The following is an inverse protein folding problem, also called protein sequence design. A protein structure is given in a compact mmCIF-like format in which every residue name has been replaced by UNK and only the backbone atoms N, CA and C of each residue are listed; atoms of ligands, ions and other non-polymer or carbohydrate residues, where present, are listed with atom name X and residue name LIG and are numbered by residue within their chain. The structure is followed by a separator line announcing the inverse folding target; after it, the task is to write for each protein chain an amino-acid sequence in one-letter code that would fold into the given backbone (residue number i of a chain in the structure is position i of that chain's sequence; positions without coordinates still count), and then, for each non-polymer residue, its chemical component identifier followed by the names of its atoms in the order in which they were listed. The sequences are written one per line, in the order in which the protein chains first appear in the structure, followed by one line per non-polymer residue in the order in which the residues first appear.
data_IF_924196907919
#
_entry.id   IF_924196907919
#
_cell.length_a   1.000
_cell.length_b   1.000
_cell.length_c   1.000
_cell.angle_alpha   90.00
_cell.angle_beta   90.00
_cell.angle_gamma   90.00
#
_symmetry.space_group_name_H-M   'P 1'
#
loop_
_entity.id
_entity.type
_entity.pdbx_description
1 polymer ?
#
# COMPACT_ATOMS: atom_id res chain seq x y z
N UNK A 1 40.57 -23.19 -22.36
CA UNK A 1 40.72 -22.65 -20.86
C UNK A 1 39.37 -21.57 -20.99
N UNK A 2 38.61 -21.65 -20.61
CA UNK A 2 37.35 -20.63 -21.01
C UNK A 2 37.40 -20.03 -19.65
N UNK A 3 37.33 -18.77 -19.36
CA UNK A 3 37.57 -18.16 -17.84
C UNK A 3 36.33 -18.59 -17.90
N UNK A 4 35.68 -18.15 -16.22
CA UNK A 4 33.90 -17.87 -15.97
C UNK A 4 33.80 -16.40 -16.09
N UNK A 5 32.78 -16.16 -16.69
CA UNK A 5 32.35 -14.80 -16.40
C UNK A 5 31.43 -14.50 -15.70
N UNK A 6 32.67 -13.62 -14.57
CA UNK A 6 31.66 -13.32 -12.86
C UNK A 6 31.15 -12.18 -13.26
N UNK A 7 30.17 -12.41 -14.25
CA UNK A 7 29.26 -10.71 -13.64
C UNK A 7 28.69 -11.33 -12.51
N UNK A 8 29.34 -11.39 -11.04
CA UNK A 8 28.40 -10.27 -10.12
C UNK A 8 27.75 -8.76 -10.10
N UNK A 9 26.55 -9.19 -10.33
CA UNK A 9 25.91 -7.66 -10.33
C UNK A 9 25.96 -6.80 -8.73
N UNK A 10 27.54 -6.94 -8.50
CA UNK A 10 27.29 -5.88 -7.11
C UNK A 10 25.62 -5.02 -6.99
N UNK A 11 25.28 -5.44 -6.42
CA UNK A 11 23.94 -4.66 -5.80
C UNK A 11 24.58 -3.31 -5.16
N UNK A 12 25.02 -2.47 -5.78
CA UNK A 12 25.38 -0.89 -5.17
C UNK A 12 24.18 -0.36 -4.25
N UNK A 13 24.54 -0.61 -3.29
CA UNK A 13 24.10 0.53 -2.13
C UNK A 13 23.67 1.38 -2.36
N UNK A 14 24.28 2.14 -3.03
CA UNK A 14 24.36 3.46 -3.15
C UNK A 14 23.41 3.98 -4.52
N UNK A 15 22.59 3.75 -4.71
CA UNK A 15 21.56 4.33 -5.60
C UNK A 15 20.30 4.20 -5.71
N UNK A 16 19.90 4.23 -4.68
CA UNK A 16 18.43 4.06 -3.61
C UNK A 16 18.19 5.02 -2.69
N UNK A 17 17.58 6.78 -3.33
CA UNK A 17 17.07 7.51 -2.35
C UNK A 17 16.54 7.34 -1.05
N UNK A 18 17.07 7.60 0.25
CA UNK A 18 16.46 7.24 1.38
C UNK A 18 16.08 8.15 2.14
N UNK A 19 16.76 9.31 2.11
CA UNK A 19 16.58 10.70 2.52
C UNK A 19 15.01 10.76 2.70
N UNK A 20 14.54 11.31 3.71
CA UNK A 20 13.36 11.60 4.04
C UNK A 20 12.96 12.72 2.94
N UNK A 21 12.23 13.01 2.75
CA UNK A 21 11.57 14.62 1.35
C UNK A 21 12.09 15.88 2.75
N UNK A 22 12.34 16.76 2.25
CA UNK A 22 12.48 18.09 3.45
C UNK A 22 11.63 18.51 3.67
N UNK A 23 12.13 18.74 4.92
CA UNK A 23 11.00 19.41 6.40
C UNK A 23 9.26 18.69 6.40
N UNK A 24 9.99 16.78 6.23
CA UNK A 24 8.69 16.16 6.37
C UNK A 24 9.05 15.10 7.11
N UNK A 25 8.30 13.98 7.72
CA UNK A 25 8.62 12.79 8.01
C UNK A 25 7.35 11.62 8.14
N UNK A 26 7.82 10.64 8.22
CA UNK A 26 6.57 9.34 7.87
C UNK A 26 5.98 9.74 9.22
N UNK A 27 4.89 9.36 9.11
CA UNK A 27 4.31 9.02 10.43
C UNK A 27 2.86 8.15 9.89
N UNK A 28 2.39 7.12 11.06
CA UNK A 28 1.24 5.95 10.45
C UNK A 28 0.14 6.57 11.34
N UNK A 29 -0.87 6.18 10.89
CA UNK A 29 -2.32 6.51 11.44
C UNK A 29 -2.73 4.65 11.82
N UNK A 30 -3.02 4.27 13.13
CA UNK A 30 -3.50 3.31 13.56
C UNK A 30 -5.11 3.08 13.39
N UNK A 31 -5.23 1.80 12.88
CA UNK A 31 -6.73 1.38 12.81
C UNK A 31 -7.75 1.74 13.44
N UNK A 32 -8.55 1.62 13.41
CA UNK A 32 -9.89 1.94 14.67
C UNK A 32 -10.33 0.21 14.82
N UNK A 33 -11.07 -0.21 13.59
CA UNK A 33 -11.29 -1.91 13.64
C UNK A 33 -10.49 -2.66 13.64
N UNK A 34 -9.80 -2.27 13.00
CA UNK A 34 -8.23 -3.46 12.72
C UNK A 34 -7.14 -2.49 13.31
N UNK A 35 -6.39 -2.52 14.85
CA UNK A 35 -5.64 -1.46 15.16
C UNK A 35 -4.90 -2.02 15.18
N UNK A 36 -4.46 -3.51 14.79
CA UNK A 36 -2.88 -3.33 13.97
C UNK A 36 -2.77 -2.44 12.53
N UNK A 37 -3.43 -2.28 11.76
CA UNK A 37 -3.38 -0.96 10.51
C UNK A 37 -2.07 -0.06 11.07
N UNK A 38 -1.25 0.20 9.75
CA UNK A 38 -0.34 1.29 10.35
C UNK A 38 -0.85 2.00 8.69
N UNK A 39 -1.68 3.08 8.73
CA UNK A 39 -1.75 4.10 7.07
C UNK A 39 -1.02 5.73 7.58
N UNK A 40 0.47 4.92 6.40
CA UNK A 40 1.28 6.11 6.09
C UNK A 40 0.89 7.24 5.50
N UNK A 41 1.49 8.29 6.13
CA UNK A 41 1.21 9.75 5.72
C UNK A 41 2.79 10.18 5.45
N UNK A 42 2.61 11.41 5.15
CA UNK A 42 4.21 12.35 5.76
C UNK A 42 3.38 13.66 6.04
N UNK A 43 3.74 14.19 7.59
CA UNK A 43 3.87 15.03 8.12
C UNK A 43 4.76 16.07 7.65
N UNK A 44 4.50 17.54 7.31
CA UNK A 44 5.58 18.58 7.14
C UNK A 44 5.13 19.91 7.74
N UNK A 45 6.36 19.83 8.67
CA UNK A 45 6.74 20.99 9.60
C UNK A 45 6.58 22.06 8.94
N UNK A 46 5.84 23.26 9.55
CA UNK A 46 5.58 24.63 9.53
C UNK A 46 6.13 25.38 9.95
N UNK A 47 6.59 26.86 9.25
CA UNK A 47 7.99 27.59 10.06
C UNK A 47 7.20 28.16 11.42
N UNK A 48 5.72 28.14 11.66
CA UNK A 48 4.98 28.27 12.39
C UNK A 48 4.79 27.64 13.82
N UNK A 49 5.34 26.13 13.73
CA UNK A 49 5.56 25.52 15.25
C UNK A 49 4.27 24.53 14.58
N UNK A 50 3.49 24.07 13.34
CA UNK A 50 2.49 23.47 13.04
C UNK A 50 3.28 22.48 12.16
N UNK A 51 2.29 21.74 11.73
CA UNK A 51 2.23 20.71 10.38
C UNK A 51 1.08 20.54 9.79
N UNK A 52 1.41 19.93 8.29
CA UNK A 52 0.27 19.44 7.50
C UNK A 52 0.21 18.07 7.03
N UNK A 53 -0.61 17.29 7.44
CA UNK A 53 -0.76 15.94 7.25
C UNK A 53 -0.96 15.63 5.63
N UNK A 54 0.24 15.36 4.77
CA UNK A 54 -0.17 14.69 3.38
C UNK A 54 -0.22 13.22 3.20
N UNK A 55 -1.12 12.76 1.72
CA UNK A 55 -0.84 11.75 1.13
C UNK A 55 0.84 11.19 1.00
N UNK A 56 1.47 9.84 0.98
CA UNK A 56 2.60 9.33 0.84
C UNK A 56 2.26 8.35 0.07
N UNK A 57 3.06 8.24 -0.97
CA UNK A 57 3.34 7.25 -1.16
C UNK A 57 4.38 6.33 -1.55
N UNK A 58 5.47 7.28 -1.18
CA UNK A 58 6.84 6.52 -1.01
C UNK A 58 7.24 5.16 -0.21
N UNK A 59 6.28 4.49 0.32
CA UNK A 59 5.90 2.90 1.20
C UNK A 59 7.42 3.19 2.31
N UNK A 60 7.84 2.37 2.86
CA UNK A 60 9.25 1.87 3.63
C UNK A 60 10.99 2.82 3.06
N UNK A 61 10.40 3.48 2.21
CA UNK A 61 11.80 3.85 1.66
C UNK A 61 12.50 4.89 2.21
N UNK A 62 11.20 5.77 2.76
CA UNK A 62 11.27 7.07 3.21
C UNK A 62 11.12 7.20 4.87
N UNK A 63 11.36 6.25 5.17
CA UNK A 63 11.08 6.08 6.73
C UNK A 63 12.62 5.60 7.33
N UNK A 64 13.00 6.36 8.12
CA UNK A 64 14.41 5.80 8.48
C UNK A 64 14.64 4.85 9.25
N UNK A 65 13.32 4.44 10.16
CA UNK A 65 13.19 3.64 11.05
C UNK A 65 13.32 2.15 10.47
N UNK A 66 12.67 2.00 8.98
CA UNK A 66 13.08 0.90 8.24
C UNK A 66 13.70 0.42 7.13
N UNK A 67 14.53 -0.90 7.74
CA UNK A 67 15.75 -1.76 7.23
C UNK A 67 15.45 -2.08 5.26
N UNK A 68 15.79 -1.32 4.62
CA UNK A 68 15.49 -1.82 3.27
C UNK A 68 16.83 -2.52 2.86
N UNK A 69 16.11 -3.97 1.98
CA UNK A 69 17.34 -5.06 1.75
C UNK A 69 16.20 -5.06 0.79
N UNK A 70 16.71 -4.85 -0.77
CA UNK A 70 16.47 -4.94 -2.29
C UNK A 70 15.96 -6.49 -2.44
N UNK A 71 17.04 -7.53 -1.08
CA UNK A 71 17.35 -8.67 -1.81
C UNK A 71 16.32 -9.66 -1.19
N UNK A 72 15.97 -9.38 -0.05
CA UNK A 72 14.60 -9.98 0.99
C UNK A 72 13.32 -9.36 0.50
N UNK A 73 13.62 -8.23 0.08
CA UNK A 73 11.91 -7.45 -0.14
C UNK A 73 11.54 -6.74 0.90
N UNK A 74 10.82 -6.31 0.71
CA UNK A 74 9.35 -5.40 1.77
C UNK A 74 8.48 -6.51 2.33
N UNK A 75 8.54 -5.68 3.85
CA UNK A 75 7.73 -6.89 4.96
C UNK A 75 6.19 -6.83 4.18
N UNK A 76 5.52 -7.82 4.55
CA UNK A 76 3.99 -8.37 3.91
C UNK A 76 3.40 -8.00 4.84
N UNK A 77 3.32 -7.13 5.20
CA UNK A 77 2.10 -6.39 6.06
C UNK A 77 0.87 -6.47 5.89
N UNK A 78 0.51 -6.46 4.84
CA UNK A 78 -0.63 -7.19 4.19
C UNK A 78 -1.27 -8.90 4.39
N UNK A 79 -0.20 -9.40 4.42
CA UNK A 79 -0.12 -10.99 4.37
C UNK A 79 -1.23 -11.28 5.79
N UNK A 80 -1.02 -10.74 7.18
CA UNK A 80 -1.81 -11.23 7.93
C UNK A 80 -3.34 -11.27 8.01
N UNK A 81 -3.74 -9.91 6.99
CA UNK A 81 -5.25 -9.45 7.17
C UNK A 81 -5.95 -10.38 5.77
N UNK A 82 -5.09 -11.22 4.64
CA UNK A 82 -5.30 -12.04 4.07
C UNK A 82 -5.74 -13.07 4.39
N UNK A 83 -4.87 -13.71 5.18
CA UNK A 83 -4.77 -15.08 5.69
C UNK A 83 -6.06 -15.34 7.09
N UNK A 84 -6.12 -14.22 7.68
CA UNK A 84 -6.95 -14.11 8.97
C UNK A 84 -8.40 -13.80 9.01
N UNK A 85 -8.44 -13.30 7.38
CA UNK A 85 -9.97 -14.33 6.60
C UNK A 85 -10.78 -15.34 6.38
N UNK A 86 -9.66 -16.07 6.76
CA UNK A 86 -9.81 -17.35 6.20
C UNK A 86 -10.23 -18.16 4.77
N UNK A 87 -10.29 -17.22 3.68
CA UNK A 87 -10.84 -17.48 2.16
C UNK A 87 -9.72 -18.01 1.90
N UNK A 88 -8.05 -17.72 1.66
CA UNK A 88 -7.20 -18.26 1.00
C UNK A 88 -6.28 -19.46 1.41
N UNK A 89 -6.09 -20.58 0.29
CA UNK A 89 -4.97 -21.34 0.76
C UNK A 89 -3.93 -20.94 -0.08
N UNK A 90 -2.69 -21.70 0.55
CA UNK A 90 -1.43 -21.77 -0.04
C UNK A 90 -1.22 -22.91 -0.88
N UNK A 91 -0.38 -22.13 -2.54
CA UNK A 91 -0.56 -23.70 -3.25
C UNK A 91 0.92 -23.68 -3.66
N UNK A 92 1.64 -24.65 -4.84
CA UNK A 92 3.31 -24.64 -5.10
C UNK A 92 3.51 -23.39 -6.03
N UNK A 93 2.47 -22.61 -6.52
CA UNK A 93 2.81 -21.46 -7.59
C UNK A 93 2.55 -22.58 -9.18
N UNK A 94 2.95 -21.83 -10.27
CA UNK A 94 3.39 -21.81 -11.65
C UNK A 94 4.89 -22.15 -11.22
N UNK A 95 5.83 -23.10 -11.84
CA UNK A 95 7.08 -22.55 -12.21
C UNK A 95 7.32 -21.68 -13.15
N UNK A 96 8.41 -20.97 -13.31
CA UNK A 96 8.48 -19.84 -14.24
C UNK A 96 9.87 -20.78 -14.89
N UNK A 97 9.19 -20.22 -16.37
CA UNK A 97 10.17 -20.63 -17.47
C UNK A 97 10.72 -19.90 -18.11
N UNK A 98 11.82 -20.06 -18.90
CA UNK A 98 13.60 -19.43 -19.35
C UNK A 98 12.47 -18.03 -20.49
N UNK A 99 11.28 -18.43 -21.17
CA UNK A 99 10.75 -18.04 -22.15
C UNK A 99 9.56 -16.50 -21.45
N UNK A 100 9.44 -16.46 -20.24
CA UNK A 100 8.49 -15.72 -18.80
C UNK A 100 9.89 -14.45 -19.39
N UNK A 101 10.92 -14.51 -19.40
CA UNK A 101 12.06 -13.88 -19.10
C UNK A 101 12.83 -13.21 -20.84
N UNK A 102 11.85 -13.89 -21.84
CA UNK A 102 12.47 -13.99 -23.06
C UNK A 102 13.90 -14.41 -23.28
N UNK A 103 14.38 -15.25 -22.96
CA UNK A 103 15.48 -16.68 -22.70
C UNK A 103 15.36 -17.83 -23.69
N UNK A 104 16.52 -17.95 -23.97
CA UNK A 104 16.07 -19.26 -24.58
C UNK A 104 16.72 -20.60 -23.10
N UNK A 105 17.32 -20.62 -22.59
CA UNK A 105 17.52 -20.71 -21.11
C UNK A 105 17.51 -19.86 -19.66
N UNK A 106 17.88 -21.06 -18.53
CA UNK A 106 17.56 -20.18 -17.55
C UNK A 106 18.77 -19.63 -16.85
N UNK A 107 18.22 -17.84 -16.36
CA UNK A 107 19.68 -17.16 -15.87
C UNK A 107 19.80 -17.11 -14.46
N UNK A 108 20.77 -18.90 -13.98
CA UNK A 108 21.16 -18.94 -12.98
C UNK A 108 21.47 -18.06 -12.20
N UNK A 109 22.26 -16.99 -12.67
CA UNK A 109 23.13 -16.08 -11.89
C UNK A 109 21.58 -15.02 -11.56
N UNK A 110 20.53 -14.03 -11.80
CA UNK A 110 19.48 -13.63 -11.27
C UNK A 110 18.59 -14.01 -10.73
N UNK A 111 18.51 -15.38 -10.74
CA UNK A 111 17.55 -16.67 -9.81
C UNK A 111 18.01 -16.64 -8.58
N UNK A 112 19.16 -16.61 -8.60
CA UNK A 112 20.08 -17.02 -7.04
C UNK A 112 20.21 -15.43 -6.16
N UNK A 113 20.20 -14.39 -7.01
CA UNK A 113 20.30 -13.46 -6.29
C UNK A 113 18.36 -13.22 -5.42
N UNK A 114 17.88 -13.17 -6.43
CA UNK A 114 16.14 -13.42 -6.02
C UNK A 114 15.53 -14.03 -4.91
N UNK A 115 16.60 -15.67 -4.64
CA UNK A 115 15.81 -16.52 -3.66
C UNK A 115 15.44 -16.17 -2.41
N UNK A 116 15.57 -15.33 -2.16
CA UNK A 116 14.86 -14.83 -0.69
C UNK A 116 13.40 -13.62 -0.56
N UNK A 117 13.18 -13.61 -2.00
CA UNK A 117 12.23 -12.84 -2.68
C UNK A 117 11.02 -13.79 -3.36
N UNK A 118 11.59 -15.43 -3.10
CA UNK A 118 10.19 -16.08 -3.96
C UNK A 118 9.22 -16.23 -2.16
N UNK A 119 7.97 -16.15 -2.25
CA UNK A 119 7.05 -16.28 -1.51
C UNK A 119 6.22 -17.65 -2.07
N UNK A 120 5.93 -18.38 -0.95
CA UNK A 120 4.67 -19.26 -1.67
C UNK A 120 3.15 -18.23 -1.91
N UNK A 121 2.59 -18.46 -2.87
CA UNK A 121 1.75 -17.78 -3.72
C UNK A 121 0.51 -18.63 -2.99
N UNK A 122 -0.65 -18.03 -2.65
CA UNK A 122 -1.85 -18.28 -2.05
C UNK A 122 -3.24 -17.81 -3.33
N UNK A 123 -3.93 -19.07 -3.22
CA UNK A 123 -5.50 -18.58 -4.19
C UNK A 123 -6.44 -18.44 -3.54
N UNK A 124 -7.94 -18.34 -3.53
CA UNK A 124 -8.85 -18.40 -3.24
C UNK A 124 -9.23 -19.85 -3.19
N UNK A 125 -9.89 -20.32 -1.82
CA UNK A 125 -10.57 -22.10 -1.44
C UNK A 125 -11.59 -22.22 -2.56
N UNK A 126 -11.52 -23.14 -2.70
CA UNK A 126 -12.34 -23.85 -4.09
C UNK A 126 -14.00 -23.55 -3.51
N UNK A 127 -14.36 -22.50 -4.91
CA UNK A 127 -15.51 -22.15 -4.55
C UNK A 127 -15.35 -20.51 -3.75
N UNK A 128 -14.71 -20.40 -3.05
CA UNK A 128 -14.42 -19.22 -2.89
C UNK A 128 -14.13 -17.95 -3.40
N UNK A 129 -14.16 -16.35 -3.33
CA UNK A 129 -14.10 -15.87 -4.29
C UNK A 129 -13.31 -14.41 -2.96
N UNK A 130 -11.57 -13.58 -3.69
CA UNK A 130 -11.19 -13.03 -2.63
C UNK A 130 -11.27 -11.71 -2.77
N UNK A 131 -11.58 -11.20 -4.08
CA UNK A 131 -12.13 -9.87 -4.52
C UNK A 131 -12.70 -8.71 -3.27
N UNK A 132 -12.04 -7.69 -3.34
CA UNK A 132 -12.61 -6.62 -2.75
C UNK A 132 -14.00 -6.36 -3.07
N UNK A 133 -14.47 -6.46 -4.33
CA UNK A 133 -15.96 -6.35 -4.45
C UNK A 133 -16.56 -7.41 -4.30
N UNK A 134 -16.36 -8.84 -4.14
CA UNK A 134 -16.81 -9.80 -3.33
C UNK A 134 -17.38 -9.23 -2.26
N UNK A 135 -16.67 -9.24 -1.18
CA UNK A 135 -16.25 -8.57 0.33
C UNK A 135 -17.46 -7.45 0.64
N UNK A 136 -17.24 -6.54 -0.61
CA UNK A 136 -18.09 -5.30 -0.31
C UNK A 136 -19.79 -5.76 -0.61
N UNK A 137 -19.93 -6.67 -1.45
CA UNK A 137 -21.52 -6.67 -1.88
C UNK A 137 -22.05 -7.55 -0.92
N UNK A 138 -21.49 -8.51 0.22
CA UNK A 138 -21.74 -9.24 1.07
C UNK A 138 -22.03 -8.36 2.45
N UNK A 139 -21.71 -6.85 1.81
CA UNK A 139 -21.49 -5.79 3.47
C UNK A 139 -20.41 -5.82 3.93
N UNK A 140 -19.25 -6.95 3.94
CA UNK A 140 -18.02 -6.95 4.71
C UNK A 140 -16.95 -5.56 4.28
N UNK A 141 -16.58 -5.10 5.14
CA UNK A 141 -16.03 -3.84 5.40
C UNK A 141 -14.47 -4.67 5.44
N UNK A 142 -13.55 -4.67 4.97
CA UNK A 142 -12.10 -5.24 5.26
C UNK A 142 -11.58 -3.71 5.89
N UNK A 143 -10.00 -4.63 5.88
CA UNK A 143 -9.00 -3.96 6.52
C UNK A 143 -8.56 -3.05 5.34
N UNK A 144 -8.57 -3.39 4.17
CA UNK A 144 -7.83 -2.58 2.94
C UNK A 144 -9.16 -1.76 2.81
N UNK A 145 -10.09 -1.79 3.08
CA UNK A 145 -11.40 -0.36 2.96
C UNK A 145 -10.83 0.12 4.42
N UNK A 146 -10.58 0.13 5.37
CA UNK A 146 -10.56 0.80 6.90
C UNK A 146 -9.03 1.69 6.32
N UNK A 147 -8.09 0.76 5.72
CA UNK A 147 -6.99 1.43 5.50
C UNK A 147 -7.06 2.42 4.45
N UNK A 148 -7.89 2.26 3.17
CA UNK A 148 -7.82 3.65 2.38
C UNK A 148 -9.22 4.54 3.15
N UNK A 149 -9.91 4.03 3.88
CA UNK A 149 -10.86 5.22 4.46
C UNK A 149 -9.93 6.31 5.40
N UNK A 150 -9.04 5.95 5.92
CA UNK A 150 -8.48 6.29 7.00
C UNK A 150 -6.70 7.59 6.23
N UNK A 151 -6.57 6.93 5.07
CA UNK A 151 -5.41 7.51 4.22
C UNK A 151 -6.10 8.56 3.37
N UNK A 152 -7.69 8.32 2.71
CA UNK A 152 -8.24 9.58 2.04
C UNK A 152 -8.61 10.70 3.05
N UNK A 153 -8.74 10.38 4.57
CA UNK A 153 -9.12 11.56 5.65
C UNK A 153 -8.05 12.07 5.59
N UNK A 154 -6.53 11.19 5.51
CA UNK A 154 -5.26 12.59 5.95
C UNK A 154 -5.28 13.37 7.31
N UNK A 155 -5.79 12.87 8.07
CA UNK A 155 -6.26 13.67 9.34
C UNK A 155 -6.61 15.19 9.10
N UNK A 156 -7.56 15.30 8.28
CA UNK A 156 -8.26 16.53 7.95
C UNK A 156 -9.10 17.13 9.29
N UNK A 157 -9.66 15.91 9.92
CA UNK A 157 -9.93 16.52 11.45
C UNK A 157 -9.10 17.34 12.23
N UNK A 158 -7.77 17.27 12.12
CA UNK A 158 -7.03 18.34 13.12
C UNK A 158 -7.08 19.53 12.50
N UNK A 159 -7.41 19.62 11.09
CA UNK A 159 -7.36 21.01 10.07
C UNK A 159 -8.54 21.75 10.69
N UNK A 160 -9.85 21.20 10.43
CA UNK A 160 -11.08 21.48 11.06
C UNK A 160 -11.06 22.49 12.25
N UNK A 161 -10.17 21.84 13.39
CA UNK A 161 -10.13 22.51 14.52
C UNK A 161 -9.02 23.93 14.32
N UNK A 162 -8.74 24.57 12.56
CA UNK A 162 -7.73 25.70 12.91
C UNK A 162 -7.96 26.36 11.89
N UNK A 163 -8.47 26.20 11.04
CA UNK A 163 -8.84 26.72 9.01
C UNK A 163 -10.20 26.81 8.57
N UNK A 164 -10.79 26.66 9.54
CA UNK A 164 -12.50 26.52 9.04
C UNK A 164 -13.64 27.65 8.62
N UNK A 165 -12.73 29.18 8.82
CA UNK A 165 -13.66 29.87 8.34
C UNK A 165 -14.77 29.92 7.74
N UNK A 166 -15.88 30.58 7.67
CA UNK A 166 -16.91 30.45 6.74
C UNK A 166 -16.52 30.73 5.12
N UNK A 167 -15.58 31.72 5.32
CA UNK A 167 -15.53 32.28 3.71
C UNK A 167 -14.61 31.02 2.94
N UNK A 168 -13.75 30.55 3.65
CA UNK A 168 -12.54 29.71 3.24
C UNK A 168 -13.36 28.64 2.80
N UNK A 169 -14.24 28.18 3.78
CA UNK A 169 -15.24 26.66 3.39
C UNK A 169 -16.08 27.26 1.92
N UNK A 170 -16.68 28.32 2.28
CA UNK A 170 -17.61 28.49 1.28
C UNK A 170 -16.58 28.67 -0.38
N UNK A 171 -15.39 29.27 -0.41
CA UNK A 171 -14.04 29.24 -1.56
C UNK A 171 -14.49 27.74 -1.80
N UNK A 172 -13.86 26.82 -0.63
CA UNK A 172 -13.28 25.76 -1.14
C UNK A 172 -14.45 24.99 -1.32
N UNK A 173 -15.80 24.98 -1.27
CA UNK A 173 -16.63 23.76 -1.44
C UNK A 173 -16.99 23.21 -3.04
N UNK A 174 -16.49 24.01 -3.79
CA UNK A 174 -16.70 23.67 -5.04
C UNK A 174 -17.93 22.86 -6.13
N UNK A 175 -17.62 22.57 -6.78
CA UNK A 175 -19.07 22.18 -7.43
C UNK A 175 -19.12 20.84 -7.86
N UNK A 176 -19.40 19.79 -7.08
CA UNK A 176 -19.39 18.82 -7.28
C UNK A 176 -19.78 17.53 -8.91
N UNK A 177 -20.46 18.08 -9.09
CA UNK A 177 -21.08 18.03 -10.29
C UNK A 177 -21.61 16.17 -10.86
N UNK A 178 -22.10 16.20 -9.43
CA UNK A 178 -23.12 14.97 -9.36
C UNK A 178 -21.90 13.86 -8.78
N UNK A 179 -21.06 14.05 -8.49
CA UNK A 179 -20.20 12.80 -7.40
C UNK A 179 -20.75 13.17 -5.96
N UNK A 180 -20.38 12.22 -5.11
CA UNK A 180 -21.19 11.66 -3.41
C UNK A 180 -20.03 12.06 -2.96
N UNK A 181 -18.89 13.07 -2.62
CA UNK A 181 -18.23 12.93 -1.97
C UNK A 181 -18.82 13.63 -0.40
N UNK A 182 -18.40 12.45 0.20
CA UNK A 182 -18.70 12.79 2.10
C UNK A 182 -17.76 13.55 3.05
N UNK A 183 -18.08 14.39 3.60
CA UNK A 183 -17.24 14.94 4.32
C UNK A 183 -15.65 14.41 5.42
N UNK A 184 -16.51 13.49 5.46
CA UNK A 184 -15.29 11.94 5.98
C UNK A 184 -15.67 10.72 5.00
N UNK A 185 -14.82 10.39 4.84
CA UNK A 185 -14.44 8.99 4.30
C UNK A 185 -14.65 7.63 4.88
N UNK A 186 -15.66 7.22 5.46
CA UNK A 186 -16.00 5.94 6.52
C UNK A 186 -15.31 4.62 5.66
N UNK A 187 -14.75 3.66 6.52
CA UNK A 187 -14.81 1.98 5.70
C UNK A 187 -16.07 1.81 5.11
N UNK A 188 -17.02 1.86 5.69
CA UNK A 188 -18.68 1.87 4.96
C UNK A 188 -18.70 2.49 3.69
N UNK A 189 -18.13 3.94 3.42
CA UNK A 189 -18.21 4.62 2.40
C UNK A 189 -17.37 4.00 1.41
N UNK A 190 -16.31 3.54 1.75
CA UNK A 190 -15.63 2.98 0.81
C UNK A 190 -15.98 1.69 0.10
N UNK A 191 -16.50 0.60 1.57
CA UNK A 191 -17.35 -0.56 0.92
C UNK A 191 -18.58 -0.54 0.02
N UNK A 192 -19.13 0.35 0.17
CA UNK A 192 -19.96 1.12 -0.97
C UNK A 192 -20.09 1.49 -2.13
N UNK A 193 -19.12 2.38 -2.27
CA UNK A 193 -18.46 2.48 -3.97
C UNK A 193 -17.97 1.40 -4.49
N UNK A 194 -17.81 0.59 -3.62
CA UNK A 194 -16.73 -0.75 -4.27
C UNK A 194 -17.96 -1.63 -4.31
N UNK A 195 -18.81 -1.69 -3.67
CA UNK A 195 -19.86 -2.59 -4.35
C UNK A 195 -20.82 -2.36 -5.50
N UNK A 196 -20.90 -0.45 -5.50
CA UNK A 196 -21.72 -0.46 -6.41
C UNK A 196 -20.69 -0.22 -7.98
N UNK A 197 -19.09 -1.02 -7.77
CA UNK A 197 -18.33 -1.15 -8.68
C UNK A 197 -17.97 0.50 -9.02
N UNK A 198 -18.21 1.69 -8.26
CA UNK A 198 -17.93 3.19 -8.70
C UNK A 198 -16.28 3.63 -8.51
N UNK A 199 -15.45 2.38 -7.01
CA UNK A 199 -14.45 2.36 -6.70
C UNK A 199 -13.50 1.07 -6.48
N UNK A 200 -12.62 0.97 -6.68
CA UNK A 200 -11.99 -0.45 -6.90
C UNK A 200 -10.75 -0.72 -5.99
N UNK A 201 -9.87 -1.49 -5.25
CA UNK A 201 -9.31 -1.54 -4.50
C UNK A 201 -8.21 -2.87 -5.20
N UNK A 202 -6.96 -2.60 -6.05
CA UNK A 202 -6.38 -3.21 -6.70
C UNK A 202 -5.71 -3.97 -5.11
N UNK A 203 -5.53 -5.14 -4.94
CA UNK A 203 -4.93 -5.59 -3.55
C UNK A 203 -4.72 -6.71 -4.38
N UNK A 204 -4.49 -7.86 -4.66
CA UNK A 204 -3.77 -8.81 -4.85
C UNK A 204 -2.69 -9.67 -3.87
#
# INVERSE_FOLDING_TARGET
MSQPDSNSVSVRESIITREPLPSSKKVYIPGNRYPELRVPMREIALSNGESVTVYDTSGPYTDPDQAIDVTAGLPQHRRAWVEARGDVESYRGREVQPQDDGLRAVDTALYSQAANLARQPMRARAGGNVSQLHYARRGIVTAEMEYIAIRENQRRDMLKSRFDTEERSARLAGAPRGARIPEIITPEFVRDEVARGRAIIPAN
#
